data_IF_674276137981
#
_entry.id   IF_674276137981
#
_cell.length_a   1.000
_cell.length_b   1.000
_cell.length_c   1.000
_cell.angle_alpha   90.00
_cell.angle_beta   90.00
_cell.angle_gamma   90.00
#
_symmetry.space_group_name_H-M   'P 1'
#
loop_
_entity.id
_entity.type
_entity.pdbx_description
1 polymer ?
#
# COMPACT_ATOMS: atom_id res chain seq x y z
N UNK A 1 -9.45 -22.59 15.48
CA UNK A 1 -9.68 -21.20 14.61
C UNK A 1 -9.23 -20.42 15.39
N UNK A 2 -8.56 -19.24 15.09
CA UNK A 2 -8.16 -18.19 15.69
C UNK A 2 -9.09 -17.29 15.68
N UNK A 3 -9.76 -16.42 17.08
CA UNK A 3 -10.59 -15.31 17.09
C UNK A 3 -9.86 -14.40 18.30
N UNK A 4 -10.89 -13.38 18.30
CA UNK A 4 -10.26 -12.70 19.17
C UNK A 4 -9.68 -13.01 20.92
N UNK A 5 -10.59 -13.95 21.26
CA UNK A 5 -10.46 -14.25 22.62
C UNK A 5 -9.15 -15.01 22.97
N UNK A 6 -8.64 -15.53 21.63
CA UNK A 6 -7.31 -16.55 21.77
C UNK A 6 -5.89 -16.43 21.13
N UNK A 7 -6.46 -15.09 20.21
CA UNK A 7 -5.53 -14.32 19.50
C UNK A 7 -4.69 -12.92 20.00
N UNK A 8 -3.86 -12.69 19.75
CA UNK A 8 -3.43 -10.95 20.25
C UNK A 8 -2.40 -11.45 18.76
N UNK A 9 -2.63 -9.53 18.01
CA UNK A 9 -2.03 -9.61 17.20
C UNK A 9 -0.25 -8.80 17.36
N UNK A 10 0.38 -8.36 17.16
CA UNK A 10 2.05 -7.36 17.31
C UNK A 10 2.08 -6.99 15.62
N UNK A 11 2.66 -6.25 15.39
CA UNK A 11 3.01 -5.89 14.30
C UNK A 11 4.44 -4.71 14.42
N UNK A 12 5.22 -5.15 13.82
CA UNK A 12 6.60 -4.63 14.32
C UNK A 12 6.96 -3.85 12.67
N UNK A 13 6.92 -2.93 12.45
CA UNK A 13 7.84 -1.83 11.35
C UNK A 13 8.73 -0.70 11.24
N UNK A 14 9.23 -0.81 11.27
CA UNK A 14 10.64 0.59 11.18
C UNK A 14 9.40 1.97 10.66
N UNK A 15 8.63 1.80 9.44
CA UNK A 15 7.67 2.68 9.64
C UNK A 15 6.60 2.80 10.44
N UNK A 16 5.82 4.24 10.60
CA UNK A 16 4.46 3.90 11.66
C UNK A 16 3.58 5.21 10.97
N UNK A 17 2.32 5.57 11.64
CA UNK A 17 1.29 6.28 11.60
C UNK A 17 1.99 7.60 11.70
N UNK A 18 2.94 8.20 12.69
CA UNK A 18 3.31 9.14 12.98
C UNK A 18 3.81 9.89 11.62
N UNK A 19 3.57 11.05 11.71
CA UNK A 19 4.50 12.05 10.60
C UNK A 19 5.46 11.97 10.40
N UNK A 20 6.71 12.24 11.54
CA UNK A 20 7.90 11.53 11.77
C UNK A 20 8.26 10.29 10.24
N UNK A 21 7.17 9.08 11.05
CA UNK A 21 7.38 7.70 10.53
C UNK A 21 6.93 7.66 9.61
N UNK A 22 6.19 8.23 8.80
CA UNK A 22 5.04 7.54 7.67
C UNK A 22 6.02 8.38 6.50
N UNK A 23 6.90 7.58 5.73
CA UNK A 23 7.36 7.64 4.61
C UNK A 23 7.04 7.51 3.55
N UNK A 24 6.58 6.28 3.38
CA UNK A 24 5.61 5.66 1.80
C UNK A 24 4.43 4.56 2.67
N UNK A 25 4.46 4.05 1.89
CA UNK A 25 3.51 2.98 1.98
C UNK A 25 3.37 1.57 2.88
N UNK A 26 4.57 1.76 3.42
CA UNK A 26 4.62 0.34 4.33
C UNK A 26 4.26 1.71 5.22
N UNK A 27 4.35 2.83 6.12
CA UNK A 27 3.49 3.27 7.44
C UNK A 27 1.65 3.18 6.83
N UNK A 28 1.65 3.29 5.59
CA UNK A 28 0.17 3.48 5.16
C UNK A 28 -0.12 1.95 5.66
N UNK A 29 0.20 0.54 5.14
CA UNK A 29 -0.01 -0.67 5.49
C UNK A 29 -0.14 -0.98 7.07
N UNK A 30 1.18 -0.46 7.44
CA UNK A 30 0.78 -0.54 8.89
C UNK A 30 -0.02 0.04 9.77
N UNK A 31 -1.02 0.83 9.97
CA UNK A 31 -1.51 2.04 10.03
C UNK A 31 -3.34 1.11 9.83
N UNK A 32 -3.11 0.77 8.64
CA UNK A 32 -4.41 0.16 7.56
C UNK A 32 -4.85 -1.10 8.55
N UNK A 33 -3.78 -1.96 8.17
CA UNK A 33 -3.84 -3.43 9.00
C UNK A 33 -4.25 -3.51 10.62
N UNK A 34 -3.38 -2.81 11.24
CA UNK A 34 -3.51 -2.80 12.82
C UNK A 34 -4.62 -2.11 12.86
N UNK A 35 -5.11 -0.70 12.55
CA UNK A 35 -6.81 -0.76 12.47
C UNK A 35 -7.46 -2.03 12.13
N UNK A 36 -7.41 -2.39 11.20
CA UNK A 36 -8.81 -3.50 10.70
C UNK A 36 -8.55 -4.53 11.76
N UNK A 37 -7.39 -5.21 12.44
CA UNK A 37 -7.43 -6.05 13.21
C UNK A 37 -8.27 -5.66 14.20
N UNK A 38 -7.98 -4.08 15.05
CA UNK A 38 -8.65 -3.67 16.10
C UNK A 38 -9.91 -3.47 15.56
N UNK A 39 -10.75 -3.29 14.76
CA UNK A 39 -11.71 -3.25 14.52
C UNK A 39 -12.24 -4.74 14.34
N UNK A 40 -11.82 -5.70 13.82
CA UNK A 40 -12.11 -7.24 13.65
C UNK A 40 -12.22 -7.42 15.45
N UNK A 41 -11.80 -6.78 16.24
CA UNK A 41 -12.17 -7.24 17.94
C UNK A 41 -10.88 -7.65 18.39
N UNK A 42 -9.41 -7.71 17.42
CA UNK A 42 -8.75 -8.42 18.41
C UNK A 42 -7.82 -7.66 19.12
N UNK A 43 -7.07 -8.23 19.98
CA UNK A 43 -5.89 -6.74 20.71
C UNK A 43 -4.79 -7.03 20.16
N UNK A 44 -4.38 -5.95 19.21
CA UNK A 44 -3.49 -4.83 17.94
C UNK A 44 -2.48 -4.34 19.13
N UNK A 45 -1.47 -4.31 18.53
CA UNK A 45 -0.04 -4.01 19.22
C UNK A 45 0.28 -3.64 17.83
N UNK A 46 0.51 -1.95 17.64
CA UNK A 46 2.20 -1.28 16.37
C UNK A 46 3.48 -1.24 17.17
N UNK A 47 4.28 -1.74 17.00
CA UNK A 47 5.35 -1.09 16.80
C UNK A 47 6.63 -0.55 16.35
N UNK A 48 6.99 0.48 16.12
CA UNK A 48 7.64 1.28 15.43
C UNK A 48 8.72 2.34 15.98
N UNK A 49 9.46 2.78 14.65
CA UNK A 49 10.12 4.07 15.23
C UNK A 49 9.81 5.18 14.94
N UNK A 50 9.58 5.87 16.17
CA UNK A 50 8.51 6.91 16.93
C UNK A 50 8.33 8.08 16.87
N UNK A 51 8.41 9.27 16.76
CA UNK A 51 8.45 10.22 16.88
C UNK A 51 9.22 10.73 18.44
N UNK A 52 10.13 11.35 18.47
CA UNK A 52 10.69 11.53 19.72
C UNK A 52 9.57 12.64 20.36
N UNK A 53 8.95 13.77 19.79
CA UNK A 53 7.94 14.56 20.29
C UNK A 53 6.60 14.01 20.89
N UNK A 54 6.33 12.97 20.42
CA UNK A 54 5.12 12.29 21.27
C UNK A 54 5.20 11.00 22.76
N UNK A 55 4.04 10.78 22.97
CA UNK A 55 4.45 10.04 23.88
C UNK A 55 4.43 8.94 23.27
N UNK A 56 5.50 8.02 24.37
CA UNK A 56 5.59 6.78 24.16
C UNK A 56 5.21 5.50 23.77
N UNK A 57 3.68 5.58 24.27
CA UNK A 57 2.93 4.92 23.86
C UNK A 57 1.52 5.38 24.24
N UNK A 58 0.43 5.30 22.88
CA UNK A 58 -0.97 5.95 23.46
C UNK A 58 -1.54 4.58 22.45
N UNK A 59 -2.84 4.68 22.80
CA UNK A 59 -4.27 4.25 22.18
C UNK A 59 -4.90 4.97 21.07
N UNK A 60 -5.08 4.34 20.04
CA UNK A 60 -5.52 4.70 18.72
C UNK A 60 -6.20 4.09 17.53
N UNK A 61 -7.71 4.29 17.53
CA UNK A 61 -8.59 3.27 16.63
C UNK A 61 -8.34 2.10 17.40
N UNK A 62 -8.10 1.71 18.75
CA UNK A 62 -8.43 0.31 19.42
C UNK A 62 -7.00 -0.09 18.86
N UNK A 63 -6.00 0.56 18.12
CA UNK A 63 -3.96 0.19 18.15
C UNK A 63 -3.86 1.09 19.19
N UNK A 64 -3.02 -0.33 20.16
CA UNK A 64 -1.86 -0.18 21.11
C UNK A 64 -0.64 0.25 20.57
N UNK A 65 -0.38 2.06 20.31
CA UNK A 65 1.14 2.10 19.52
C UNK A 65 2.02 2.51 20.77
N UNK A 66 2.90 1.57 20.25
CA UNK A 66 4.05 1.71 20.84
C UNK A 66 5.54 2.61 19.69
N UNK A 67 6.30 3.54 20.43
CA UNK A 67 7.05 3.79 19.85
C UNK A 67 8.63 3.75 20.57
N UNK A 68 8.87 2.81 19.60
CA UNK A 68 10.10 2.84 19.30
C UNK A 68 11.75 3.96 19.45
N UNK A 69 12.80 3.39 19.69
CA UNK A 69 13.84 4.66 19.43
C UNK A 69 13.44 5.95 19.48
N UNK A 70 12.87 6.53 20.27
CA UNK A 70 12.43 7.97 20.46
C UNK A 70 13.97 8.55 20.60
N UNK A 71 14.78 8.10 22.00
CA UNK A 71 15.73 8.67 22.10
C UNK A 71 16.75 9.24 21.13
N UNK A 72 16.92 7.92 19.86
CA UNK A 72 18.31 8.35 19.06
C UNK A 72 17.00 8.97 17.84
N UNK A 73 15.86 9.21 17.49
CA UNK A 73 15.14 9.42 16.98
C UNK A 73 15.41 11.17 17.22
N UNK A 74 15.32 11.39 18.39
CA UNK A 74 15.95 13.31 19.04
C UNK A 74 17.07 13.61 18.31
N UNK A 75 17.97 12.86 17.91
CA UNK A 75 19.30 13.40 17.28
C UNK A 75 19.27 13.41 16.10
N UNK A 76 17.70 12.96 15.05
CA UNK A 76 17.78 13.06 13.45
C UNK A 76 16.17 13.34 13.44
N UNK A 77 15.72 14.72 13.54
CA UNK A 77 14.63 15.18 13.04
C UNK A 77 13.99 15.07 11.79
N UNK A 78 14.71 15.03 10.70
CA UNK A 78 13.87 15.33 9.38
C UNK A 78 13.00 13.87 9.33
N UNK A 79 13.07 12.66 10.08
CA UNK A 79 12.13 11.71 9.75
C UNK A 79 12.83 10.19 9.69
N UNK A 80 11.90 9.30 10.10
CA UNK A 80 12.22 7.60 10.01
C UNK A 80 13.80 7.17 9.52
N UNK A 81 14.26 7.32 8.49
CA UNK A 81 15.03 6.79 7.35
C UNK A 81 16.56 7.79 7.91
N UNK A 82 16.57 9.31 8.37
CA UNK A 82 17.54 9.87 9.06
C UNK A 82 18.09 9.11 10.59
N UNK A 83 19.71 8.91 9.86
CA UNK A 83 20.13 8.06 11.06
C UNK A 83 19.59 6.47 11.53
N UNK A 84 19.14 6.54 9.95
CA UNK A 84 18.41 4.56 10.07
C UNK A 84 19.21 3.44 10.70
N UNK A 85 20.48 3.02 10.56
CA UNK A 85 21.15 2.35 10.88
C UNK A 85 21.66 2.20 12.61
N UNK A 86 21.81 3.42 13.45
CA UNK A 86 21.70 3.86 14.55
C UNK A 86 20.02 3.32 15.45
N UNK A 87 18.79 3.72 14.19
CA UNK A 87 17.99 3.76 14.88
C UNK A 87 17.48 1.78 15.13
N UNK A 88 17.82 1.06 13.80
CA UNK A 88 18.04 0.22 13.98
C UNK A 88 18.82 -1.19 14.56
N UNK A 89 20.25 -0.80 15.08
CA UNK A 89 20.76 -1.37 16.18
C UNK A 89 19.96 -1.53 17.57
N UNK A 90 19.42 -0.26 17.70
CA UNK A 90 18.27 -0.19 19.10
C UNK A 90 17.22 -0.54 19.12
N UNK A 91 17.04 -1.04 17.76
CA UNK A 91 15.49 -1.79 17.89
C UNK A 91 15.75 -3.25 18.10
N UNK A 92 16.61 -4.12 17.23
CA UNK A 92 17.12 -5.33 17.02
C UNK A 92 17.90 -5.72 18.84
N UNK A 93 18.57 -4.89 19.25
CA UNK A 93 19.56 -4.78 20.49
C UNK A 93 18.59 -4.97 21.93
N UNK A 94 17.46 -4.07 21.52
CA UNK A 94 16.52 -4.09 22.67
C UNK A 94 15.06 -4.36 22.78
N UNK A 95 14.23 -4.25 21.41
CA UNK A 95 12.62 -4.69 21.48
C UNK A 95 12.42 -5.92 21.55
N UNK A 96 13.46 -7.06 21.39
CA UNK A 96 13.16 -8.28 21.71
C UNK A 96 12.26 -8.44 23.07
N UNK A 97 12.96 -8.19 24.05
CA UNK A 97 13.22 -8.71 25.79
C UNK A 97 12.13 -7.89 25.73
N UNK A 98 12.15 -6.44 25.58
CA UNK A 98 10.78 -5.19 25.78
C UNK A 98 9.36 -6.05 25.12
N UNK A 99 9.00 -6.45 24.41
CA UNK A 99 8.07 -7.24 23.62
C UNK A 99 7.57 -8.38 24.35
N UNK A 100 8.60 -9.15 24.42
CA UNK A 100 8.03 -10.47 26.00
C UNK A 100 7.62 -9.75 26.57
N UNK A 101 8.40 -9.03 27.46
CA UNK A 101 8.11 -8.48 28.69
C UNK A 101 6.71 -7.81 29.13
N UNK A 102 6.08 -6.65 27.74
CA UNK A 102 4.82 -6.30 27.92
C UNK A 102 3.82 -6.48 27.24
N UNK A 103 4.12 -7.52 26.40
CA UNK A 103 3.21 -8.09 24.98
C UNK A 103 2.97 -9.47 25.62
N UNK A 104 4.27 -10.32 24.95
CA UNK A 104 4.04 -11.62 24.60
C UNK A 104 3.58 -12.26 26.41
N UNK A 105 4.36 -12.05 27.03
CA UNK A 105 4.12 -12.65 28.02
C UNK A 105 2.96 -12.48 29.06
N UNK A 106 2.80 -11.20 28.95
CA UNK A 106 1.23 -11.10 29.71
C UNK A 106 0.41 -11.75 28.52
N UNK A 107 0.35 -11.64 27.02
CA UNK A 107 -0.52 -12.52 26.43
C UNK A 107 -1.16 -14.04 26.87
N UNK A 108 0.15 -14.87 26.52
CA UNK A 108 0.33 -15.85 27.24
C UNK A 108 -0.19 -16.40 28.66
N UNK A 109 -0.17 -15.51 30.03
CA UNK A 109 -0.66 -15.74 30.90
C UNK A 109 -2.27 -15.52 30.97
N UNK A 110 -2.76 -14.68 29.99
CA UNK A 110 -3.89 -14.92 29.57
C UNK A 110 -4.70 -15.61 28.67
N UNK A 111 -3.69 -17.19 28.11
CA UNK A 111 -3.63 -18.30 27.45
C UNK A 111 -3.80 -17.73 26.09
N UNK A 112 -3.43 -16.79 25.57
CA UNK A 112 -3.95 -16.08 24.10
C UNK A 112 -2.24 -16.46 23.33
N UNK A 113 -2.63 -16.90 22.41
CA UNK A 113 -0.87 -16.74 21.55
C UNK A 113 -0.97 -15.46 21.16
N UNK A 114 0.12 -15.46 20.79
CA UNK A 114 0.42 -13.96 19.93
C UNK A 114 1.30 -14.57 18.51
N UNK A 115 0.69 -13.70 17.27
CA UNK A 115 0.95 -13.70 16.12
C UNK A 115 1.88 -12.05 16.11
N UNK A 116 3.31 -12.28 15.60
CA UNK A 116 3.90 -10.78 15.46
C UNK A 116 4.12 -10.72 14.06
N UNK A 117 3.92 -10.21 13.34
CA UNK A 117 3.83 -9.69 11.83
C UNK A 117 5.20 -8.48 11.91
N UNK A 118 6.33 -9.30 11.41
CA UNK A 118 7.44 -8.46 11.11
C UNK A 118 7.56 -7.84 9.62
N UNK A 119 7.09 -6.62 9.07
CA UNK A 119 7.68 -6.02 8.07
C UNK A 119 9.21 -5.09 7.63
N UNK A 120 9.47 -5.89 6.55
CA UNK A 120 10.51 -5.60 5.72
C UNK A 120 11.79 -5.86 6.03
N UNK A 121 12.57 -5.45 5.40
CA UNK A 121 14.10 -5.89 5.85
C UNK A 121 15.05 -5.39 7.22
N UNK A 122 14.31 -4.25 7.56
CA UNK A 122 15.10 -3.43 9.10
C UNK A 122 14.05 -4.45 10.06
N UNK A 123 13.50 -5.56 10.06
CA UNK A 123 12.60 -6.75 11.20
C UNK A 123 13.25 -7.84 10.79
N UNK A 124 13.96 -7.93 9.88
CA UNK A 124 14.58 -9.34 9.67
C UNK A 124 15.33 -10.18 10.79
N UNK A 125 16.52 -9.39 11.28
CA UNK A 125 17.05 -9.35 12.65
C UNK A 125 16.68 -9.50 13.88
N UNK A 126 15.99 -8.59 14.10
CA UNK A 126 15.17 -8.43 15.52
C UNK A 126 13.83 -9.82 15.19
N UNK A 127 13.25 -9.93 13.87
CA UNK A 127 12.21 -11.39 14.06
C UNK A 127 13.34 -13.09 14.57
N UNK A 128 14.27 -12.66 14.43
CA UNK A 128 15.29 -13.93 14.61
C UNK A 128 15.38 -13.73 16.14
N UNK A 129 16.37 -12.83 16.40
CA UNK A 129 16.66 -12.45 17.89
C UNK A 129 15.63 -12.50 18.66
N UNK A 130 14.42 -11.98 18.15
CA UNK A 130 13.45 -12.77 19.20
C UNK A 130 12.52 -14.12 19.19
N UNK A 131 13.11 -14.88 18.04
CA UNK A 131 12.80 -16.16 18.20
C UNK A 131 13.81 -16.99 18.97
N UNK A 132 15.00 -16.68 19.37
CA UNK A 132 16.15 -16.79 20.17
C UNK A 132 15.78 -16.88 21.53
N UNK A 133 14.84 -15.55 21.97
CA UNK A 133 14.80 -15.04 23.27
C UNK A 133 13.41 -15.99 23.68
N UNK A 134 12.55 -16.06 22.99
CA UNK A 134 11.19 -16.81 23.46
C UNK A 134 11.77 -18.23 23.65
N UNK A 135 12.58 -18.96 22.48
CA UNK A 135 13.23 -20.14 23.47
C UNK A 135 13.63 -20.32 24.17
N UNK A 136 14.74 -18.91 24.66
CA UNK A 136 15.20 -19.35 25.63
C UNK A 136 14.54 -19.12 27.23
N UNK A 137 13.56 -18.60 27.33
CA UNK A 137 11.91 -18.15 27.83
C UNK A 137 11.22 -19.20 28.24
N UNK A 138 11.13 -20.31 27.19
CA UNK A 138 10.09 -21.33 26.84
C UNK A 138 9.22 -20.44 26.33
N UNK A 139 8.55 -19.49 25.68
CA UNK A 139 7.82 -18.94 25.42
C UNK A 139 7.37 -19.11 24.10
N UNK A 140 8.58 -19.80 23.08
CA UNK A 140 8.70 -20.04 21.53
C UNK A 140 7.47 -20.45 21.23
N UNK A 141 6.39 -21.65 21.78
CA UNK A 141 5.34 -22.48 21.05
C UNK A 141 4.05 -21.83 21.47
N UNK A 142 4.17 -20.40 21.96
CA UNK A 142 3.26 -19.59 22.46
C UNK A 142 3.23 -18.16 21.15
N UNK A 143 4.12 -17.75 20.50
CA UNK A 143 4.42 -17.40 19.02
C UNK A 143 3.91 -17.36 18.06
N UNK A 144 3.73 -16.98 17.24
CA UNK A 144 4.15 -17.69 15.27
C UNK A 144 3.86 -16.24 14.99
N UNK A 145 5.63 -15.99 14.11
CA UNK A 145 6.53 -14.94 13.50
C UNK A 145 6.29 -15.74 12.38
N UNK A 146 5.73 -14.20 11.57
CA UNK A 146 5.72 -13.62 10.53
C UNK A 146 6.61 -12.39 10.06
N UNK A 147 7.15 -12.81 8.58
CA UNK A 147 8.03 -11.86 8.37
C UNK A 147 7.41 -11.53 6.61
N UNK A 148 7.28 -10.29 6.18
CA UNK A 148 6.43 -9.97 4.85
C UNK A 148 7.95 -8.67 4.64
N UNK A 149 7.86 -9.28 3.38
CA UNK A 149 8.33 -8.37 2.05
C UNK A 149 7.20 -7.80 0.90
N UNK A 150 7.42 -6.25 1.46
CA UNK A 150 6.90 -5.58 0.74
C UNK A 150 7.47 -5.11 -0.71
N UNK A 151 9.00 -4.76 -0.77
CA UNK A 151 9.33 -4.66 -1.46
C UNK A 151 10.74 -5.52 -1.88
N UNK A 152 11.54 -4.74 -2.81
CA UNK A 152 13.20 -5.55 -2.69
C UNK A 152 13.95 -4.59 -1.59
N UNK A 153 14.13 -3.55 -1.53
CA UNK A 153 14.65 -2.65 -0.30
C UNK A 153 15.62 -3.39 0.43
N UNK A 154 16.93 -3.51 0.42
CA UNK A 154 17.68 -4.06 1.86
C UNK A 154 17.28 -5.58 1.97
N UNK A 155 17.13 -6.16 0.92
CA UNK A 155 17.39 -7.85 0.75
C UNK A 155 18.36 -8.54 0.87
N UNK A 156 19.84 -7.66 0.43
CA UNK A 156 20.79 -7.83 0.50
C UNK A 156 21.54 -8.33 1.88
N UNK A 157 20.74 -7.13 2.88
CA UNK A 157 20.96 -7.53 4.50
C UNK A 157 20.68 -8.42 4.93
N UNK A 158 19.90 -9.67 4.37
CA UNK A 158 18.93 -10.50 4.93
C UNK A 158 19.60 -11.74 5.12
N UNK A 159 19.72 -12.25 6.42
CA UNK A 159 19.98 -13.76 6.48
C UNK A 159 18.68 -14.51 6.05
N UNK A 160 18.79 -14.71 4.83
CA UNK A 160 17.03 -15.72 4.08
C UNK A 160 17.29 -17.14 5.01
N UNK A 161 18.18 -17.79 4.80
CA UNK A 161 18.25 -19.06 5.84
C UNK A 161 18.08 -19.58 7.11
N UNK A 162 18.55 -18.36 8.53
CA UNK A 162 18.28 -18.16 9.50
C UNK A 162 16.96 -17.49 9.34
N UNK A 163 16.17 -16.39 8.87
CA UNK A 163 15.25 -15.89 8.66
C UNK A 163 13.97 -16.56 8.24
N UNK A 164 14.11 -17.88 7.33
CA UNK A 164 13.22 -18.69 6.75
C UNK A 164 12.76 -20.17 7.66
N UNK A 165 14.26 -20.24 8.85
CA UNK A 165 14.05 -21.35 9.96
C UNK A 165 13.20 -20.93 11.08
N UNK A 166 13.02 -19.75 11.54
CA UNK A 166 12.60 -18.74 12.56
C UNK A 166 11.19 -18.32 12.44
N UNK A 167 10.92 -17.98 11.32
CA UNK A 167 9.34 -17.55 10.85
C UNK A 167 8.95 -17.72 9.46
N UNK A 168 7.24 -17.42 9.18
CA UNK A 168 6.70 -17.89 8.09
C UNK A 168 7.08 -16.57 7.62
N UNK A 169 7.68 -16.70 6.18
CA UNK A 169 7.60 -15.56 5.14
C UNK A 169 6.70 -15.33 4.62
N UNK A 170 6.22 -14.09 4.36
CA UNK A 170 5.28 -13.51 3.43
C UNK A 170 5.33 -12.50 2.44
N UNK A 171 4.45 -12.33 1.37
CA UNK A 171 4.66 -11.12 0.61
C UNK A 171 3.37 -10.97 0.05
N UNK A 172 3.23 -9.70 -0.25
CA UNK A 172 2.04 -8.59 -0.85
C UNK A 172 1.62 -9.54 -2.52
N UNK A 173 2.23 -10.20 -3.23
CA UNK A 173 1.85 -10.25 -4.51
C UNK A 173 2.90 -11.63 -5.29
N UNK A 174 2.56 -12.22 -6.20
CA UNK A 174 2.57 -13.24 -6.85
C UNK A 174 4.31 -12.87 -7.13
N UNK A 175 3.98 -11.79 -7.87
CA UNK A 175 5.06 -10.93 -8.37
C UNK A 175 6.37 -10.78 -7.46
N UNK A 176 6.24 -10.67 -6.15
CA UNK A 176 7.20 -10.85 -5.39
C UNK A 176 7.34 -11.81 -4.84
N UNK A 177 6.88 -12.62 -4.57
CA UNK A 177 6.86 -14.03 -4.18
C UNK A 177 7.98 -14.45 -5.68
N UNK A 178 7.47 -14.38 -7.02
CA UNK A 178 8.48 -14.94 -7.73
C UNK A 178 10.20 -14.15 -7.91
N UNK A 179 10.13 -13.35 -7.36
CA UNK A 179 11.57 -12.53 -6.61
C UNK A 179 12.27 -13.12 -5.67
N UNK A 180 11.32 -13.72 -4.56
CA UNK A 180 11.75 -13.88 -3.54
C UNK A 180 12.19 -15.43 -4.19
N UNK A 181 11.66 -16.29 -5.11
CA UNK A 181 12.25 -18.17 -5.09
C UNK A 181 13.43 -17.69 -5.96
N UNK A 182 13.84 -16.76 -6.54
CA UNK A 182 14.79 -16.52 -7.34
C UNK A 182 16.04 -16.09 -6.00
N UNK A 183 15.18 -15.75 -4.78
CA UNK A 183 16.83 -16.17 -3.49
C UNK A 183 16.92 -17.18 -2.51
N UNK A 184 15.42 -18.33 -3.10
CA UNK A 184 15.63 -19.46 -2.30
C UNK A 184 14.63 -19.75 -1.87
N UNK A 185 13.03 -18.36 -1.54
CA UNK A 185 12.21 -18.21 -0.34
C UNK A 185 11.18 -18.43 -1.18
N UNK A 186 10.80 -19.39 -0.77
CA UNK A 186 8.62 -19.44 -0.79
C UNK A 186 7.85 -18.94 -0.35
N UNK A 187 7.63 -17.93 -0.17
CA UNK A 187 6.47 -16.87 0.62
C UNK A 187 5.17 -17.06 0.53
N UNK A 188 4.33 -17.32 1.47
CA UNK A 188 2.83 -16.94 1.34
C UNK A 188 2.68 -15.66 0.46
N UNK A 189 1.86 -15.37 -0.12
CA UNK A 189 1.36 -13.81 -0.75
C UNK A 189 0.34 -14.23 0.20
N UNK A 190 0.04 -12.87 0.59
CA UNK A 190 -0.95 -11.77 1.57
C UNK A 190 -0.81 -10.68 0.91
N UNK A 191 -1.97 -10.14 0.25
CA UNK A 191 -1.99 -9.16 -0.60
C UNK A 191 -2.30 -7.69 0.25
N UNK A 192 -1.65 -6.53 -0.46
CA UNK A 192 -2.56 -5.64 0.80
C UNK A 192 -4.10 -5.40 0.60
N UNK A 193 -4.76 -4.58 1.32
CA UNK A 193 -5.68 -4.43 1.69
C UNK A 193 -6.16 -2.39 1.08
N UNK A 194 -7.37 -2.44 1.22
CA UNK A 194 -8.28 -1.04 1.14
C UNK A 194 -9.06 -0.79 2.38
N UNK A 195 -8.94 -0.23 2.80
CA UNK A 195 -10.43 0.46 3.92
C UNK A 195 -12.03 0.28 3.24
N UNK A 196 -12.78 -0.77 3.81
CA UNK A 196 -14.13 -0.62 3.65
C UNK A 196 -14.83 0.43 2.56
N UNK A 197 -14.31 1.80 3.50
CA UNK A 197 -14.87 3.18 3.27
C UNK A 197 -14.26 3.36 1.62
N UNK A 198 -13.55 2.24 1.13
CA UNK A 198 -12.64 2.79 -0.57
C UNK A 198 -13.89 2.23 -0.79
N UNK A 199 -15.22 1.51 -0.30
CA UNK A 199 -15.85 0.84 -1.35
C UNK A 199 -17.29 2.03 -1.52
N UNK A 200 -17.20 2.91 -0.45
CA UNK A 200 -18.36 3.99 -0.67
C UNK A 200 -18.59 4.29 -2.11
N UNK A 201 -19.74 4.46 -2.82
CA UNK A 201 -19.73 5.15 -3.91
C UNK A 201 -19.48 6.89 -3.88
N UNK A 202 -18.64 7.13 -5.15
CA UNK A 202 -18.15 8.41 -5.41
C UNK A 202 -19.52 9.45 -5.65
N UNK A 203 -19.97 10.47 -5.35
CA UNK A 203 -20.35 11.36 -6.05
C UNK A 203 -20.37 11.69 -7.17
N UNK A 204 -21.82 10.64 -7.75
CA UNK A 204 -21.80 10.93 -9.41
C UNK A 204 -21.87 12.53 -9.89
N UNK A 205 -22.44 13.15 -9.43
CA UNK A 205 -22.99 14.91 -9.54
C UNK A 205 -21.35 15.19 -9.46
N UNK A 206 -20.37 15.37 -8.55
CA UNK A 206 -19.12 15.63 -8.69
C UNK A 206 -18.13 14.73 -9.90
N UNK A 207 -18.32 13.81 -9.89
CA UNK A 207 -17.77 12.91 -11.05
C UNK A 207 -18.06 13.95 -12.50
N UNK A 208 -19.27 14.29 -12.46
CA UNK A 208 -20.14 14.63 -13.75
C UNK A 208 -19.94 15.95 -14.33
N UNK A 209 -19.22 16.76 -12.90
CA UNK A 209 -19.13 17.91 -12.98
C UNK A 209 -17.05 18.51 -13.43
N UNK A 210 -16.65 17.42 -12.48
CA UNK A 210 -15.37 17.05 -12.74
C UNK A 210 -15.04 16.76 -14.56
N UNK A 211 -15.70 15.75 -14.84
CA UNK A 211 -15.77 14.93 -16.58
C UNK A 211 -16.41 16.21 -17.61
N UNK A 212 -17.27 16.89 -17.43
CA UNK A 212 -18.03 18.80 -17.93
C UNK A 212 -16.90 19.70 -17.87
N UNK A 213 -16.46 19.89 -16.72
CA UNK A 213 -14.73 20.59 -16.81
C UNK A 213 -13.63 20.27 -17.38
N UNK A 214 -13.75 18.93 -17.44
CA UNK A 214 -12.17 18.51 -18.84
C UNK A 214 -12.85 18.96 -19.59
N UNK A 215 -13.83 18.68 -20.66
CA UNK A 215 -14.44 19.62 -21.76
C UNK A 215 -13.46 18.69 -22.71
N UNK A 216 -13.09 17.57 -22.51
CA UNK A 216 -12.85 16.38 -23.98
C UNK A 216 -13.31 14.90 -23.43
N UNK A 217 -13.22 13.91 -24.65
CA UNK A 217 -13.55 12.83 -24.67
C UNK A 217 -12.92 11.81 -24.09
N UNK A 218 -11.57 12.29 -23.81
CA UNK A 218 -10.76 11.35 -23.17
C UNK A 218 -9.83 12.61 -21.91
N UNK A 219 -10.34 11.94 -20.96
CA UNK A 219 -9.72 12.41 -19.64
C UNK A 219 -9.01 11.26 -18.88
N UNK A 220 -7.67 11.48 -18.98
CA UNK A 220 -6.79 10.54 -17.55
C UNK A 220 -6.41 10.96 -16.72
N UNK A 221 -6.70 10.23 -16.09
CA UNK A 221 -6.24 11.00 -14.30
C UNK A 221 -4.66 10.12 -13.99
N UNK A 222 -3.75 10.82 -13.31
CA UNK A 222 -2.73 9.96 -12.66
C UNK A 222 -1.76 10.46 -11.48
N UNK A 223 -1.55 9.66 -10.86
CA UNK A 223 -1.34 9.95 -9.38
C UNK A 223 -0.13 8.82 -8.81
N UNK A 224 1.09 9.73 -7.87
CA UNK A 224 1.97 9.11 -7.77
C UNK A 224 3.47 10.15 -7.36
N UNK A 225 4.53 9.41 -7.15
CA UNK A 225 5.76 9.80 -6.86
C UNK A 225 6.25 10.12 -8.30
N UNK A 226 6.75 11.01 -9.02
CA UNK A 226 7.61 11.64 -10.10
C UNK A 226 8.55 10.53 -9.93
N UNK A 227 8.96 9.27 -10.18
CA UNK A 227 9.80 8.58 -10.53
C UNK A 227 9.72 7.64 -11.74
N UNK A 228 10.93 7.04 -12.47
CA UNK A 228 10.80 6.31 -13.36
C UNK A 228 10.34 5.40 -13.74
N UNK A 229 10.32 4.66 -12.86
CA UNK A 229 8.94 3.10 -12.63
C UNK A 229 7.74 3.60 -12.64
N UNK A 230 7.19 4.54 -12.35
CA UNK A 230 5.65 5.16 -12.11
C UNK A 230 5.17 5.30 -13.93
N UNK A 231 5.70 5.12 -14.77
CA UNK A 231 5.17 5.21 -16.14
C UNK A 231 4.65 6.85 -16.63
N UNK A 232 4.97 7.70 -16.17
CA UNK A 232 4.97 8.87 -16.44
C UNK A 232 5.27 9.29 -17.77
N UNK A 233 6.42 8.77 -18.44
CA UNK A 233 6.49 9.02 -19.61
C UNK A 233 5.73 8.65 -20.87
N UNK A 234 5.07 7.01 -20.13
CA UNK A 234 4.25 6.45 -21.17
C UNK A 234 2.93 6.71 -21.48
N UNK A 235 2.50 7.66 -20.07
CA UNK A 235 1.20 8.96 -20.29
C UNK A 235 1.06 10.09 -20.99
N UNK A 236 2.25 10.63 -21.12
CA UNK A 236 2.90 11.90 -21.92
C UNK A 236 2.67 11.78 -23.37
N UNK A 237 3.04 10.02 -23.30
CA UNK A 237 3.30 10.20 -24.94
C UNK A 237 2.16 9.56 -25.63
N UNK A 238 1.24 8.70 -24.59
CA UNK A 238 -0.10 8.40 -25.19
C UNK A 238 -1.11 9.47 -25.12
N UNK A 239 -1.20 10.38 -24.55
CA UNK A 239 -1.42 11.91 -24.86
C UNK A 239 -1.28 12.41 -26.37
N UNK A 240 0.06 12.71 -26.09
CA UNK A 240 0.40 13.32 -27.58
C UNK A 240 -0.08 12.37 -28.93
N UNK A 241 0.14 11.06 -28.91
CA UNK A 241 -0.22 10.15 -29.99
C UNK A 241 -2.03 10.26 -29.94
N UNK A 242 -3.10 10.10 -29.24
CA UNK A 242 -4.28 10.13 -29.28
C UNK A 242 -4.38 11.93 -30.05
N UNK A 243 -3.57 12.60 -29.48
CA UNK A 243 -4.26 14.13 -29.95
C UNK A 243 -3.52 14.16 -31.42
N UNK A 244 -2.32 13.49 -31.71
CA UNK A 244 -1.87 13.56 -32.97
C UNK A 244 -2.89 12.72 -34.01
N UNK A 245 -3.76 11.82 -33.26
CA UNK A 245 -4.43 10.71 -34.34
C UNK A 245 -5.77 11.65 -34.20
N UNK A 246 -6.47 13.06 -34.07
CA UNK A 246 -7.43 13.54 -33.82
C UNK A 246 -8.20 13.67 -32.80
N UNK A 247 -7.95 12.62 -31.90
CA UNK A 247 -9.03 12.78 -30.61
C UNK A 247 -8.51 13.68 -29.35
N UNK A 248 -9.56 14.45 -29.45
CA UNK A 248 -9.04 15.09 -27.98
C UNK A 248 -8.33 14.55 -26.61
N UNK A 249 -7.25 14.59 -26.18
CA UNK A 249 -7.23 13.47 -25.12
C UNK A 249 -7.09 15.26 -23.86
N UNK A 250 -6.75 14.98 -22.93
CA UNK A 250 -6.26 15.71 -21.59
C UNK A 250 -5.57 14.41 -20.62
N UNK A 251 -4.49 14.64 -19.77
CA UNK A 251 -4.13 14.08 -18.46
C UNK A 251 -4.44 15.52 -17.55
N UNK A 252 -4.96 15.02 -16.29
CA UNK A 252 -4.98 15.65 -15.21
C UNK A 252 -3.75 14.54 -14.19
N UNK A 253 -2.97 14.96 -13.26
CA UNK A 253 -1.34 14.66 -13.03
C UNK A 253 -1.52 15.32 -11.56
N UNK A 254 -1.63 14.47 -10.45
CA UNK A 254 -0.44 14.77 -9.00
C UNK A 254 0.73 13.84 -9.02
N UNK A 255 1.78 14.51 -9.02
CA UNK A 255 3.23 13.71 -9.01
C UNK A 255 3.78 14.74 -7.35
N UNK A 256 4.62 14.22 -7.06
CA UNK A 256 5.40 14.65 -5.94
C UNK A 256 6.59 15.72 -6.16
N UNK A 257 7.41 16.15 -5.51
CA UNK A 257 8.18 17.36 -5.49
C UNK A 257 9.57 16.37 -6.18
N UNK A 258 9.89 15.09 -6.63
CA UNK A 258 11.12 14.56 -7.48
C UNK A 258 11.24 15.18 -8.21
N UNK A 259 12.47 15.49 -8.91
CA UNK A 259 13.43 16.34 -10.11
C UNK A 259 12.64 15.71 -11.42
N UNK A 260 12.35 14.39 -11.30
CA UNK A 260 12.13 13.75 -12.22
C UNK A 260 10.65 14.25 -12.87
N UNK A 261 10.32 15.18 -11.94
CA UNK A 261 8.97 15.82 -12.61
C UNK A 261 9.36 16.87 -13.83
N UNK A 262 10.38 17.23 -13.47
CA UNK A 262 11.12 18.32 -14.94
C UNK A 262 11.09 17.75 -16.28
N UNK A 263 11.53 16.52 -16.19
CA UNK A 263 11.86 15.60 -17.12
C UNK A 263 10.34 15.04 -18.01
N UNK A 264 9.54 14.86 -17.44
CA UNK A 264 8.13 14.20 -17.42
C UNK A 264 7.63 15.50 -18.28
N UNK A 265 7.35 17.11 -17.55
CA UNK A 265 6.75 18.03 -17.98
C UNK A 265 7.98 18.54 -19.26
N UNK A 266 8.90 18.46 -19.40
CA UNK A 266 9.71 18.61 -20.30
C UNK A 266 9.48 17.66 -22.33
N UNK A 267 9.61 16.22 -21.70
CA UNK A 267 8.94 15.59 -22.81
C UNK A 267 7.13 15.79 -23.30
N UNK A 268 6.58 16.34 -22.05
CA UNK A 268 5.27 17.03 -22.94
C UNK A 268 4.97 17.73 -23.85
N UNK A 269 6.24 19.28 -23.47
CA UNK A 269 7.00 20.47 -24.42
C UNK A 269 7.54 19.93 -25.63
N UNK A 270 8.27 18.65 -25.10
CA UNK A 270 8.35 18.30 -26.39
C UNK A 270 7.73 17.79 -27.74
N UNK A 271 6.42 17.16 -27.28
CA UNK A 271 5.56 17.01 -27.94
C UNK A 271 4.71 17.74 -28.52
N UNK A 272 4.87 19.03 -28.26
CA UNK A 272 4.26 20.31 -28.49
C UNK A 272 2.56 19.90 -27.73
N UNK A 273 2.95 19.35 -26.56
CA UNK A 273 1.61 19.56 -25.55
C UNK A 273 1.36 20.96 -24.96
N UNK A 274 0.22 21.77 -24.81
CA UNK A 274 0.29 22.30 -23.69
C UNK A 274 0.22 21.80 -22.26
N UNK A 275 1.35 22.81 -21.57
CA UNK A 275 0.95 22.46 -19.97
C UNK A 275 0.67 23.50 -19.31
N UNK A 276 0.04 23.47 -18.39
CA UNK A 276 -0.54 23.86 -17.47
C UNK A 276 -0.33 23.35 -16.02
N UNK A 277 0.34 24.10 -15.29
CA UNK A 277 1.27 23.52 -13.62
C UNK A 277 0.01 24.97 -12.74
N UNK A 278 -0.66 24.12 -12.34
CA UNK A 278 -1.51 24.53 -11.52
C UNK A 278 -0.79 24.41 -10.19
N UNK A 279 -1.17 26.27 -9.75
CA UNK A 279 -0.21 26.26 -7.99
C UNK A 279 -1.91 26.41 -7.13
N UNK A 280 -2.66 26.92 -7.53
CA UNK A 280 -3.78 27.32 -6.53
C UNK A 280 -3.91 25.59 -5.75
N UNK A 281 -4.81 26.00 -4.34
CA UNK A 281 -5.01 24.70 -3.72
C UNK A 281 -5.97 24.09 -4.22
N UNK A 282 -6.16 23.03 -4.05
CA UNK A 282 -7.27 21.98 -4.26
C UNK A 282 -7.83 21.42 -2.95
N UNK A 283 -9.16 22.06 -2.50
CA UNK A 283 -8.84 21.34 -1.16
C UNK A 283 -10.61 20.71 -1.20
N UNK A 284 -10.90 21.01 -2.20
CA UNK A 284 -11.99 20.04 -2.27
C UNK A 284 -12.44 19.69 -4.29
N UNK A 285 -13.25 18.58 -4.51
CA UNK A 285 -13.95 18.69 -6.02
C UNK A 285 -13.76 19.94 -6.61
N UNK A 286 -14.56 21.19 -5.87
CA UNK A 286 -14.54 22.15 -6.88
C UNK A 286 -13.23 23.07 -7.21
N UNK A 287 -12.30 22.79 -6.26
CA UNK A 287 -10.71 23.31 -6.68
C UNK A 287 -10.31 22.68 -8.12
N UNK A 288 -10.80 21.03 -8.23
CA UNK A 288 -10.35 19.44 -9.69
C UNK A 288 -11.36 20.23 -10.49
N UNK A 289 -12.38 21.37 -10.45
CA UNK A 289 -13.45 22.02 -11.64
C UNK A 289 -12.90 23.10 -11.61
N UNK A 290 -12.27 23.85 -10.86
CA UNK A 290 -11.90 24.97 -11.57
C UNK A 290 -10.56 24.76 -12.31
N UNK A 291 -9.90 23.97 -11.56
CA UNK A 291 -8.25 23.76 -12.60
C UNK A 291 -8.49 23.20 -14.16
N UNK A 292 -9.51 22.34 -14.21
CA UNK A 292 -9.83 22.29 -15.14
C UNK A 292 -10.27 22.84 -15.98
N UNK A 293 -11.64 23.81 -16.26
CA UNK A 293 -12.17 24.89 -16.54
C UNK A 293 -11.36 25.88 -17.10
N UNK A 294 -10.48 26.25 -15.90
CA UNK A 294 -9.38 27.38 -16.41
C UNK A 294 -7.93 26.98 -17.36
N UNK A 295 -7.80 25.62 -16.87
CA UNK A 295 -6.39 25.20 -17.68
C UNK A 295 -7.37 24.67 -19.05
N UNK A 296 -8.47 25.15 -20.32
CA UNK A 296 -9.07 23.96 -21.08
C UNK A 296 -8.07 24.10 -22.27
N UNK A 297 -7.60 24.95 -22.66
CA UNK A 297 -7.15 24.58 -23.72
C UNK A 297 -4.87 23.67 -23.40
N UNK A 298 -5.17 23.16 -22.22
CA UNK A 298 -4.20 22.71 -21.78
C UNK A 298 -4.19 20.94 -22.04
N UNK A 299 -3.39 20.38 -22.67
CA UNK A 299 -3.32 18.52 -22.82
C UNK A 299 -3.40 18.11 -21.38
N UNK A 300 -2.06 18.84 -20.82
CA UNK A 300 -1.46 18.66 -19.46
C UNK A 300 -1.75 19.35 -18.18
N UNK A 301 -2.46 18.99 -17.26
CA UNK A 301 -2.83 19.85 -16.34
C UNK A 301 -2.38 18.78 -15.11
N UNK A 302 -1.15 19.47 -14.79
CA UNK A 302 -0.23 19.45 -13.37
C UNK A 302 -0.77 19.56 -11.70
N UNK A 303 -1.12 19.42 -11.06
CA UNK A 303 -1.80 19.70 -10.00
C UNK A 303 -0.38 20.00 -8.92
N UNK A 304 0.19 20.80 -8.51
CA UNK A 304 1.16 21.39 -7.73
C UNK A 304 1.17 20.90 -6.75
N UNK A 305 -0.06 21.42 -5.90
CA UNK A 305 -0.52 21.11 -4.28
C UNK A 305 -1.28 19.83 -4.04
N UNK A 306 -1.03 19.68 -3.01
CA UNK A 306 -1.91 18.48 -2.38
C UNK A 306 -3.34 18.32 -3.00
N UNK A 307 -3.25 17.24 -2.88
CA UNK A 307 -5.15 16.72 -3.37
C UNK A 307 -5.13 15.99 -2.40
N UNK A 308 -6.43 16.45 -1.71
CA UNK A 308 -6.92 15.40 -0.14
C UNK A 308 -7.66 14.20 -1.28
N UNK A 309 -7.05 13.20 -0.15
CA UNK A 309 -7.42 11.99 -0.42
C UNK A 309 -9.17 12.26 -0.76
N UNK A 310 -9.97 12.66 -0.10
CA UNK A 310 -11.36 12.26 -0.18
C UNK A 310 -12.06 13.23 -1.29
N UNK A 311 -11.05 13.37 -2.52
CA UNK A 311 -11.49 14.49 -3.75
C UNK A 311 -10.96 13.31 -4.70
N UNK A 312 -10.19 12.23 -4.15
CA UNK A 312 -9.38 10.87 -5.66
C UNK A 312 -10.65 10.36 -6.23
N UNK A 313 -11.68 9.92 -5.31
CA UNK A 313 -12.79 8.90 -5.53
C UNK A 313 -13.45 9.27 -6.73
N UNK A 314 -13.61 10.51 -6.47
CA UNK A 314 -14.47 11.18 -7.39
C UNK A 314 -13.69 11.55 -9.20
N UNK A 315 -12.53 11.95 -8.96
CA UNK A 315 -11.54 12.11 -9.78
C UNK A 315 -11.61 10.67 -10.99
N UNK A 316 -11.44 9.81 -9.88
CA UNK A 316 -11.32 8.03 -10.53
C UNK A 316 -12.57 7.85 -11.23
N UNK A 317 -13.32 8.37 -10.42
CA UNK A 317 -14.79 7.79 -11.19
C UNK A 317 -15.11 8.26 -12.73
N UNK A 318 -14.59 10.08 -12.52
CA UNK A 318 -14.65 11.41 -13.58
C UNK A 318 -13.79 11.00 -15.11
N UNK A 319 -12.80 10.17 -14.71
CA UNK A 319 -11.74 9.82 -15.93
C UNK A 319 -12.36 8.99 -16.71
N UNK A 320 -11.52 8.67 -17.92
CA UNK A 320 -11.89 7.46 -18.98
C UNK A 320 -11.05 6.40 -18.10
N UNK A 321 -9.72 6.62 -17.75
CA UNK A 321 -9.32 5.87 -17.18
C UNK A 321 -7.82 6.29 -16.49
N UNK A 322 -7.79 5.66 -15.15
CA UNK A 322 -6.60 6.22 -13.80
C UNK A 322 -5.81 4.97 -14.66
N UNK A 323 -4.22 5.93 -14.53
CA UNK A 323 -3.28 5.43 -15.45
C UNK A 323 -2.19 5.12 -13.92
N UNK A 324 -2.52 4.05 -13.58
CA UNK A 324 -1.69 3.29 -12.46
C UNK A 324 -0.47 2.24 -13.33
N UNK A 325 0.11 2.66 -14.18
CA UNK A 325 0.63 1.86 -15.03
C UNK A 325 2.63 1.83 -14.77
N UNK A 326 2.64 1.10 -13.70
CA UNK A 326 4.02 1.29 -13.25
C UNK A 326 4.93 0.31 -13.56
N UNK A 327 5.81 0.21 -14.32
CA UNK A 327 6.92 -1.16 -14.86
C UNK A 327 6.73 -1.78 -13.68
N UNK A 328 7.35 -1.29 -12.38
CA UNK A 328 7.61 -2.69 -11.91
C UNK A 328 6.84 -1.82 -10.50
N UNK A 329 5.83 -2.84 -9.77
CA UNK A 329 5.09 -2.84 -8.64
C UNK A 329 4.67 -3.79 -7.62
N UNK A 330 5.25 -3.67 -6.91
CA UNK A 330 4.89 -4.23 -5.35
C UNK A 330 3.40 -4.97 -5.32
N UNK A 331 2.62 -3.99 -5.29
CA UNK A 331 0.99 -4.70 -5.39
C UNK A 331 0.10 -3.47 -5.76
N UNK A 332 0.56 -2.02 -5.63
CA UNK A 332 -0.12 -1.43 -6.75
C UNK A 332 -1.35 -0.60 -6.50
N UNK A 333 -1.67 0.13 -4.88
CA UNK A 333 -2.71 0.55 -4.49
C UNK A 333 -3.67 1.28 -5.23
N UNK A 334 -2.76 2.32 -6.31
CA UNK A 334 -3.50 2.91 -7.12
C UNK A 334 -4.64 2.98 -7.82
N UNK A 335 -4.40 1.70 -8.39
CA UNK A 335 -4.90 0.66 -9.33
C UNK A 335 -6.11 0.08 -8.85
N UNK A 336 -5.80 -0.08 -7.36
CA UNK A 336 -7.03 -1.32 -6.57
C UNK A 336 -8.45 0.06 -6.35
N UNK A 337 -7.52 0.96 -5.32
CA UNK A 337 -8.65 2.58 -5.22
C UNK A 337 -9.54 2.81 -6.46
N UNK A 338 -8.72 3.02 -7.41
CA UNK A 338 -9.64 3.14 -8.59
C UNK A 338 -10.77 2.37 -9.04
N UNK A 339 -10.26 1.16 -8.84
CA UNK A 339 -11.63 -0.04 -9.04
C UNK A 339 -12.61 0.17 -7.91
N UNK A 340 -12.07 0.39 -6.79
CA UNK A 340 -12.93 0.32 -5.50
C UNK A 340 -14.10 1.45 -5.62
N UNK A 341 -14.07 2.85 -6.39
CA UNK A 341 -14.01 3.96 -6.65
C UNK A 341 -15.48 3.38 -7.75
N UNK A 342 -14.86 2.38 -8.78
CA UNK A 342 -15.90 2.32 -10.10
C UNK A 342 -14.85 3.14 -10.96
N UNK A 343 -13.50 3.35 -11.14
CA UNK A 343 -12.93 4.10 -12.11
C UNK A 343 -12.75 2.85 -13.40
N UNK A 344 -12.15 3.30 -13.97
CA UNK A 344 -11.11 2.24 -15.21
C UNK A 344 -9.94 2.17 -14.56
N UNK A 345 -9.27 1.07 -13.90
CA UNK A 345 -7.91 0.99 -14.08
C UNK A 345 -7.30 0.57 -15.25
N UNK A 346 -5.85 1.32 -15.66
CA UNK A 346 -4.78 1.37 -16.45
C UNK A 346 -3.76 0.61 -15.26
N UNK A 347 -3.30 -0.79 -15.76
CA UNK A 347 -2.45 -0.86 -14.30
C UNK A 347 -0.93 -1.70 -15.39
N UNK A 348 0.05 -1.68 -14.55
CA UNK A 348 1.34 -2.38 -15.06
C UNK A 348 0.43 -3.51 -15.41
N UNK A 349 1.58 -4.77 -15.54
CA UNK A 349 1.71 -6.47 -15.63
C UNK A 349 2.60 -7.18 -14.66
N UNK A 350 2.72 -6.72 -13.25
CA UNK A 350 3.52 -7.25 -11.86
C UNK A 350 3.02 -7.64 -11.20
N UNK A 351 2.38 -6.80 -9.70
CA UNK A 351 2.44 -6.92 -8.97
C UNK A 351 0.67 -6.90 -8.14
N UNK A 352 -0.43 -6.47 -9.59
CA UNK A 352 -1.38 -5.73 -9.33
C UNK A 352 -2.43 -7.44 -9.32
N UNK A 353 -2.60 -8.28 -8.20
CA UNK A 353 -3.12 -9.46 -8.02
C UNK A 353 -4.24 -9.47 -8.15
N UNK A 354 -5.27 -7.87 -7.85
CA UNK A 354 -6.20 -7.75 -8.39
C UNK A 354 -6.93 -7.85 -9.91
N UNK A 355 -6.21 -6.87 -10.85
CA UNK A 355 -6.34 -7.28 -12.08
C UNK A 355 -6.42 -8.37 -12.94
N UNK A 356 -7.55 -8.27 -13.73
CA UNK A 356 -7.86 -8.91 -14.98
C UNK A 356 -7.92 -8.60 -16.27
N UNK A 357 -7.19 -8.84 -17.06
CA UNK A 357 -6.42 -8.27 -18.03
C UNK A 357 -8.62 -8.38 -18.97
N UNK A 358 -8.85 -6.98 -19.46
CA UNK A 358 -9.90 -7.12 -19.59
C UNK A 358 -11.12 -8.03 -19.06
N UNK A 359 -10.95 -8.17 -17.72
CA UNK A 359 -12.18 -8.39 -17.39
C UNK A 359 -12.80 -7.54 -16.43
N UNK A 360 -11.76 -6.81 -15.28
CA UNK A 360 -11.92 -5.87 -14.24
C UNK A 360 -11.15 -4.58 -14.33
N UNK A 361 -9.99 -4.57 -15.18
CA UNK A 361 -9.22 -3.83 -15.67
C UNK A 361 -8.17 -4.07 -16.70
N UNK A 362 -7.79 -3.03 -17.47
CA UNK A 362 -6.46 -3.19 -18.49
C UNK A 362 -5.64 -3.24 -17.88
N UNK A 363 -4.55 -4.41 -18.72
CA UNK A 363 -3.46 -4.54 -18.45
C UNK A 363 -2.34 -3.91 -19.38
N UNK A 364 -1.36 -3.06 -18.87
CA UNK A 364 -0.21 -2.64 -19.84
C UNK A 364 0.93 -3.57 -19.71
N UNK A 365 1.29 -4.20 -20.55
CA UNK A 365 2.41 -5.42 -20.77
C UNK A 365 3.59 -4.86 -21.46
N UNK A 366 3.68 -3.88 -21.75
CA UNK A 366 4.83 -3.05 -22.76
C UNK A 366 5.14 -1.58 -21.84
N UNK A 367 6.47 -1.69 -22.20
CA UNK A 367 6.34 0.28 -21.72
C UNK A 367 6.60 1.20 -22.93
N UNK A 368 5.38 0.80 -23.86
CA UNK A 368 4.76 1.88 -24.92
C UNK A 368 3.97 2.53 -24.29
N UNK A 369 3.94 3.78 -24.52
CA UNK A 369 3.10 4.77 -25.03
C UNK A 369 1.53 5.07 -25.86
N UNK A 370 2.34 4.24 -26.83
CA UNK A 370 1.30 3.67 -28.10
C UNK A 370 0.03 2.21 -27.19
N UNK A 371 0.48 1.51 -26.94
CA UNK A 371 -0.14 1.04 -25.69
C UNK A 371 -1.12 1.82 -24.71
N UNK A 372 -0.31 2.07 -24.30
CA UNK A 372 -1.90 2.95 -23.04
C UNK A 372 -2.65 3.90 -24.03
N UNK A 373 -2.49 4.47 -25.30
CA UNK A 373 -3.28 5.37 -26.66
C UNK A 373 -4.24 4.54 -26.62
N UNK A 374 -3.80 3.53 -27.13
CA UNK A 374 -4.23 2.52 -27.87
C UNK A 374 -5.53 1.88 -27.06
N UNK A 375 -5.32 1.59 -25.68
CA UNK A 375 -6.22 1.51 -24.31
C UNK A 375 -7.84 2.23 -23.98
N UNK A 376 -6.68 3.65 -23.91
CA UNK A 376 -7.43 4.95 -24.05
C UNK A 376 -8.59 5.38 -25.01
N UNK A 377 -8.32 4.77 -25.84
CA UNK A 377 -9.51 5.18 -27.09
C UNK A 377 -10.43 4.03 -27.06
N UNK A 378 -9.62 2.99 -26.92
CA UNK A 378 -10.91 1.46 -26.91
C UNK A 378 -11.47 2.10 -26.19
N UNK A 379 -11.57 2.86 -24.64
CA UNK A 379 -12.56 3.26 -23.78
C UNK A 379 -13.17 4.09 -24.79
N UNK A 380 -13.29 5.01 -25.10
CA UNK A 380 -13.42 6.09 -25.65
C UNK A 380 -14.31 5.74 -26.85
N UNK A 381 -13.64 4.73 -27.88
CA UNK A 381 -14.99 4.20 -28.88
C UNK A 381 -16.03 3.22 -28.16
N UNK A 382 -15.56 2.28 -26.91
CA UNK A 382 -16.16 1.08 -26.57
C UNK A 382 -17.40 1.75 -25.24
N UNK A 383 -18.15 2.30 -25.47
CA UNK A 383 -18.80 2.65 -23.83
C UNK A 383 -18.91 1.69 -22.87
N UNK A 384 -19.90 0.36 -23.98
CA UNK A 384 -19.88 -0.91 -23.07
C UNK A 384 -18.83 -1.52 -22.29
N UNK A 385 -17.99 -1.58 -22.82
CA UNK A 385 -16.76 -2.06 -22.17
C UNK A 385 -16.03 -1.05 -21.14
N UNK A 386 -16.20 -0.45 -21.26
CA UNK A 386 -15.99 1.00 -20.02
C UNK A 386 -16.62 0.49 -19.15
N UNK A 387 -18.10 0.66 -19.19
CA UNK A 387 -19.30 0.51 -17.99
C UNK A 387 -19.30 -1.20 -17.53
N UNK A 388 -18.84 -1.70 -18.30
CA UNK A 388 -18.35 -3.74 -17.94
C UNK A 388 -17.03 -3.36 -16.72
N UNK A 389 -16.02 -2.79 -17.25
CA UNK A 389 -14.67 -3.07 -16.31
C UNK A 389 -15.35 -1.81 -15.02
N UNK A 390 -15.93 -0.90 -14.87
CA UNK A 390 -16.02 -0.24 -13.89
C UNK A 390 -16.80 -0.97 -12.83
N UNK A 391 -17.87 -1.59 -13.33
CA UNK A 391 -18.21 -3.02 -12.29
C UNK A 391 -17.70 -4.25 -12.26
N UNK A 392 -17.16 -4.79 -12.49
CA UNK A 392 -16.17 -5.77 -12.24
C UNK A 392 -15.24 -5.34 -11.67
N UNK A 393 -14.65 -4.20 -11.83
CA UNK A 393 -13.44 -3.62 -11.00
C UNK A 393 -14.19 -3.46 -9.66
N UNK A 394 -15.73 -3.00 -9.31
CA UNK A 394 -15.92 -2.73 -8.24
C UNK A 394 -16.35 -3.56 -7.44
N UNK A 395 -16.68 -4.60 -8.12
CA UNK A 395 -17.58 -6.35 -7.54
C UNK A 395 -16.23 -6.82 -6.98
N UNK A 396 -15.06 -6.90 -7.58
CA UNK A 396 -13.29 -7.20 -7.79
C UNK A 396 -12.43 -6.76 -6.21
N UNK A 397 -12.74 -5.69 -6.30
CA UNK A 397 -12.04 -4.80 -5.13
C UNK A 397 -12.89 -5.14 -3.53
N UNK A 398 -13.89 -5.89 -3.72
CA UNK A 398 -14.01 -6.26 -2.28
C UNK A 398 -13.64 -7.68 -1.75
N UNK A 399 -12.92 -7.93 -2.61
CA UNK A 399 -11.95 -9.03 -2.31
C UNK A 399 -10.76 -8.81 -1.32
N UNK A 400 -10.28 -7.55 -1.58
CA UNK A 400 -9.21 -6.50 -1.19
C UNK A 400 -9.34 -5.99 -0.22
N UNK A 401 -10.52 -5.31 0.81
CA UNK A 401 -10.46 -5.04 1.63
C UNK A 401 -9.71 -5.90 2.94
N UNK A 402 -9.36 -4.24 3.91
CA UNK A 402 -8.91 -4.92 4.76
C UNK A 402 -9.29 -6.25 5.79
N UNK A 403 -10.63 -6.58 5.81
CA UNK A 403 -11.62 -7.40 6.59
C UNK A 403 -11.10 -8.79 5.50
N UNK A 404 -11.56 -8.71 4.56
CA UNK A 404 -10.97 -9.74 3.35
C UNK A 404 -9.60 -10.31 3.56
N UNK A 405 -8.40 -9.19 3.59
CA UNK A 405 -7.25 -9.43 3.99
C UNK A 405 -7.27 -10.42 4.61
N UNK A 406 -7.70 -10.00 5.76
CA UNK A 406 -7.40 -10.67 7.55
C UNK A 406 -8.30 -11.92 7.55
N UNK A 407 -9.19 -12.40 7.04
CA UNK A 407 -9.78 -13.57 6.87
C UNK A 407 -8.79 -14.30 5.93
N UNK A 408 -8.15 -14.43 4.95
CA UNK A 408 -7.28 -14.92 4.42
C UNK A 408 -6.18 -15.32 5.16
N UNK A 409 -5.45 -14.42 5.99
CA UNK A 409 -4.71 -14.20 6.52
C UNK A 409 -4.85 -15.22 7.68
N UNK A 410 -5.60 -15.19 8.24
CA UNK A 410 -6.03 -15.94 9.47
C UNK A 410 -6.08 -17.53 9.27
N UNK A 411 -7.14 -17.84 8.06
CA UNK A 411 -6.63 -19.25 8.01
C UNK A 411 -5.61 -19.73 7.48
N UNK A 412 -4.90 -18.72 6.88
CA UNK A 412 -3.21 -19.29 6.84
C UNK A 412 -2.55 -19.07 8.31
N UNK A 413 -2.83 -18.53 9.07
CA UNK A 413 -1.95 -18.26 10.33
C UNK A 413 -2.13 -19.77 10.99
N UNK A 414 -3.22 -20.29 10.82
CA UNK A 414 -3.69 -21.49 11.33
C UNK A 414 -2.45 -22.70 10.68
N UNK A 415 -2.37 -22.80 9.17
CA UNK A 415 -0.67 -23.38 8.68
C UNK A 415 0.12 -23.13 9.80
N UNK A 416 0.38 -21.79 9.35
CA UNK A 416 1.68 -21.36 9.90
C UNK A 416 2.03 -21.40 11.42
N UNK A 417 0.70 -21.61 12.20
CA UNK A 417 0.87 -22.04 13.66
C UNK A 417 1.40 -23.54 13.76
N UNK A 418 1.04 -24.50 13.08
CA UNK A 418 1.29 -25.66 12.96
C UNK A 418 2.55 -26.11 12.48
N UNK A 419 3.29 -25.62 11.06
CA UNK A 419 4.33 -25.31 11.07
C UNK A 419 5.60 -25.00 11.97
N UNK A 420 5.16 -23.65 12.89
CA UNK A 420 6.20 -23.66 13.85
C UNK A 420 5.71 -23.97 15.31
N UNK A 421 4.97 -25.26 15.50
CA UNK A 421 4.68 -25.62 16.20
C UNK A 421 4.14 -25.14 17.82
N UNK A 422 3.15 -23.96 17.28
CA UNK A 422 2.78 -22.82 18.11
C UNK A 422 1.48 -23.90 18.87
N UNK A 423 1.27 -23.92 19.99
CA UNK A 423 0.58 -24.44 20.92
C UNK A 423 -1.60 -23.28 20.50
N UNK A 424 -2.03 -24.19 19.56
CA UNK A 424 -3.33 -23.51 19.89
C UNK A 424 -4.27 -23.93 21.00
N UNK A 425 -4.75 -23.14 21.82
CA UNK A 425 -5.46 -23.38 22.44
C UNK A 425 -7.13 -24.08 22.31
N UNK A 426 -6.92 -25.21 22.76
CA UNK A 426 -8.62 -26.17 22.41
C UNK A 426 -9.56 -25.43 22.70
N UNK A 427 -10.34 -24.93 22.05
CA UNK A 427 -11.62 -24.84 22.57
C UNK A 427 -12.11 -25.47 24.14
N UNK A 428 -12.21 -25.00 25.18
CA UNK A 428 -12.20 -25.46 26.68
C UNK A 428 -11.47 -26.50 27.26
N UNK A 429 -10.19 -26.47 26.86
CA UNK A 429 -9.06 -26.82 27.85
C UNK A 429 -8.73 -25.64 28.74
N UNK A 430 -8.91 -25.69 29.71
CA UNK A 430 -8.10 -25.06 30.55
C UNK A 430 -6.77 -25.60 30.95
N UNK A 431 -5.65 -24.84 30.72
CA UNK A 431 -3.98 -25.36 30.39
C UNK A 431 -4.20 -25.73 32.24
N UNK A 432 -3.81 -27.18 33.18
CA UNK A 432 -3.68 -26.81 34.66
C UNK A 432 -2.22 -26.45 34.77
N UNK A 433 -2.25 -25.64 35.40
CA UNK A 433 -0.91 -24.87 36.29
C UNK A 433 0.24 -26.10 36.65
#
# INVERSE_FOLDING_TARGET
MFTPENLEVVMVSFEGPDQYSLAGGLGVRARELTRAFAAAGFATTLVFVGDPGRAPEETCAGVRLIRWCQEVSAGFPSGVYEGERAKLEVLIRTLPDALIERVIAPAVGRNRVVAVLCEEWHTAAFCRRLSDRLHSMGLRRHAVLLWNANNRFGWDEIDWRALGYVASTTTVSRYMKLLMLGRGVNPVVIPNGIPESALDPPDAAVAAAIRSAAGTPCLAFKIGRFTPDKGWTQAIDAVAELRAEGLPARILMRGGIEPYGAEVMGRARHHGLSVCDWFEPVDDAGGVVRALSESRGAAVVNLCRFLPETVIPEIDLAATAVLANSGHEPFGLVGLEAMAAGGVALVGATGEEYARPYGNAIVIETDDGAEVAAALRGLVDRPALARRLRREARHDARDFTWPAVIEGLLERLRYMSFHQQVLTPSPGTRLRS
#
